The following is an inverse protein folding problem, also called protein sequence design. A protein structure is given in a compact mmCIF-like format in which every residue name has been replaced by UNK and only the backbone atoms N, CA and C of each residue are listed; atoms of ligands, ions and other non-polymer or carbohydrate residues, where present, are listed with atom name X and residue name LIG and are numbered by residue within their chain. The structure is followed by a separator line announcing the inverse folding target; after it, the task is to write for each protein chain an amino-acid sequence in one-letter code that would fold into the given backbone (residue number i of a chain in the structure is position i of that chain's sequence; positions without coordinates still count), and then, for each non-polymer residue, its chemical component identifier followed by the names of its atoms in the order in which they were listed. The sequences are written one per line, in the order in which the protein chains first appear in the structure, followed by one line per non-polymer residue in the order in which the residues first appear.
data_IF_107719710608
#
_entry.id   IF_107719710608
#
_cell.length_a   1.000
_cell.length_b   1.000
_cell.length_c   1.000
_cell.angle_alpha   90.00
_cell.angle_beta   90.00
_cell.angle_gamma   90.00
#
_symmetry.space_group_name_H-M   'P 1'
#
loop_
_entity.id
_entity.type
_entity.pdbx_description
1 polymer ?
#
# COMPACT_ATOMS: atom_id res chain seq x y z
N UNK A 1 20.25 -5.20 1.94
CA UNK A 1 20.19 -6.18 2.09
C UNK A 1 18.25 -6.51 1.70
N UNK A 2 18.24 -7.64 0.54
CA UNK A 2 17.14 -7.86 0.46
C UNK A 2 16.72 -9.50 0.01
N UNK A 3 15.72 -10.16 0.31
CA UNK A 3 15.99 -12.00 0.82
C UNK A 3 15.65 -12.15 -0.75
N UNK A 4 16.72 -12.92 -1.10
CA UNK A 4 16.37 -13.16 -2.97
C UNK A 4 15.66 -14.31 -2.66
N UNK A 5 14.78 -14.87 -3.66
CA UNK A 5 13.85 -16.02 -4.36
C UNK A 5 14.45 -16.41 -5.26
N UNK A 6 14.63 -17.28 -5.57
CA UNK A 6 15.01 -18.47 -6.80
C UNK A 6 13.09 -18.95 -7.64
N UNK A 7 13.36 -19.03 -9.24
CA UNK A 7 12.81 -19.55 -9.97
C UNK A 7 12.88 -20.84 -10.69
N UNK A 8 12.53 -21.81 -10.14
CA UNK A 8 12.89 -23.04 -11.27
C UNK A 8 11.75 -22.53 -12.85
N UNK A 9 13.13 -22.67 -13.58
CA UNK A 9 12.13 -22.20 -15.30
C UNK A 9 11.62 -23.44 -15.75
N UNK A 10 11.62 -24.14 -15.32
CA UNK A 10 10.75 -25.61 -16.20
C UNK A 10 9.56 -25.70 -15.43
N UNK A 11 9.14 -25.29 -13.80
CA UNK A 11 7.99 -25.54 -13.08
C UNK A 11 7.46 -24.49 -12.65
N UNK A 12 8.16 -23.28 -12.83
CA UNK A 12 7.58 -21.75 -12.45
C UNK A 12 7.41 -22.19 -10.66
N UNK A 13 8.39 -22.96 -9.91
CA UNK A 13 8.19 -22.67 -8.57
C UNK A 13 8.99 -21.93 -7.82
N UNK A 14 8.39 -21.06 -7.17
CA UNK A 14 9.41 -20.04 -6.29
C UNK A 14 9.96 -20.69 -5.21
N UNK A 15 10.97 -20.32 -4.70
CA UNK A 15 11.48 -20.83 -3.66
C UNK A 15 12.40 -19.59 -3.15
N UNK A 16 12.52 -19.37 -1.37
CA UNK A 16 13.38 -18.46 -1.12
C UNK A 16 13.80 -19.30 0.67
N UNK A 17 14.65 -19.26 0.82
CA UNK A 17 15.51 -19.31 1.84
C UNK A 17 14.76 -18.58 3.07
N UNK A 18 14.56 -17.84 3.18
CA UNK A 18 13.84 -16.51 4.30
C UNK A 18 12.68 -16.60 4.01
N UNK A 19 11.64 -17.93 4.93
CA UNK A 19 9.88 -17.72 5.35
C UNK A 19 9.86 -16.18 5.12
N UNK A 20 8.50 -15.50 3.63
CA UNK A 20 7.94 -14.44 4.14
C UNK A 20 6.52 -14.75 5.21
N UNK A 21 6.44 -13.16 5.20
CA UNK A 21 5.05 -13.21 6.65
C UNK A 21 3.73 -13.91 5.82
N UNK A 22 3.96 -13.58 4.27
CA UNK A 22 2.36 -14.38 3.74
C UNK A 22 3.05 -15.94 3.30
N UNK A 23 4.40 -16.51 3.32
CA UNK A 23 4.09 -17.70 2.96
C UNK A 23 4.54 -17.43 1.53
N UNK A 24 4.60 -16.56 0.39
CA UNK A 24 4.91 -16.24 -0.79
C UNK A 24 6.60 -15.79 -0.92
N UNK A 25 7.01 -16.60 -1.93
CA UNK A 25 8.96 -16.75 -1.66
C UNK A 25 8.82 -15.59 -2.18
N UNK A 26 8.31 -14.53 -3.05
CA UNK A 26 8.74 -13.37 -3.67
C UNK A 26 8.33 -12.24 -2.76
N UNK A 27 7.33 -12.60 -1.83
CA UNK A 27 6.81 -11.28 -1.18
C UNK A 27 7.47 -11.47 0.71
N UNK A 28 9.22 -11.08 0.27
CA UNK A 28 9.80 -11.07 1.70
C UNK A 28 9.70 -9.29 2.35
N UNK A 29 9.76 -9.52 3.95
CA UNK A 29 9.87 -8.71 4.23
C UNK A 29 10.87 -7.44 4.51
N UNK A 30 10.56 -6.63 4.86
CA UNK A 30 11.74 -5.97 4.73
C UNK A 30 13.35 -5.84 5.65
N UNK A 31 13.88 -5.54 5.27
CA UNK A 31 15.25 -5.60 6.63
C UNK A 31 14.51 -4.67 7.61
N UNK A 32 15.41 -5.48 8.75
CA UNK A 32 15.55 -4.62 10.29
C UNK A 32 16.07 -2.45 10.04
N UNK A 33 16.96 -2.64 8.58
CA UNK A 33 17.22 -1.37 8.31
C UNK A 33 16.32 -0.44 7.62
N UNK A 34 15.78 -1.41 6.53
CA UNK A 34 14.71 -1.03 5.95
C UNK A 34 13.08 -0.67 6.59
N UNK A 35 13.00 -1.34 7.81
CA UNK A 35 12.21 -0.67 8.45
C UNK A 35 12.51 0.72 9.15
N UNK A 36 13.93 0.69 9.77
CA UNK A 36 14.06 1.96 10.24
C UNK A 36 13.91 3.07 8.73
N UNK A 37 14.36 2.72 7.68
CA UNK A 37 13.41 4.05 6.81
C UNK A 37 12.11 4.19 6.23
N UNK A 38 11.78 3.14 6.59
CA UNK A 38 10.15 3.57 6.82
C UNK A 38 9.40 4.17 7.77
N UNK A 39 10.01 4.34 8.74
CA UNK A 39 9.66 5.24 9.87
C UNK A 39 10.37 6.34 9.46
N UNK A 40 11.38 6.26 9.20
CA UNK A 40 12.59 7.70 8.86
C UNK A 40 11.27 8.64 7.30
N UNK A 41 11.07 7.44 6.70
CA UNK A 41 10.10 8.00 5.92
C UNK A 41 8.75 8.74 6.17
N UNK A 42 8.00 8.18 7.04
CA UNK A 42 6.84 8.03 7.03
C UNK A 42 7.12 9.35 8.02
N UNK A 43 7.49 9.51 9.07
CA UNK A 43 8.18 11.27 10.04
C UNK A 43 8.20 12.08 9.20
N UNK A 44 8.86 12.02 8.21
CA UNK A 44 8.97 13.31 6.74
C UNK A 44 7.99 13.49 5.98
N UNK A 45 7.01 12.23 5.58
CA UNK A 45 5.50 12.57 5.07
C UNK A 45 4.61 13.57 5.67
N UNK A 46 4.72 13.17 7.06
CA UNK A 46 4.01 14.07 8.13
C UNK A 46 4.05 15.37 7.69
N UNK A 47 5.56 15.97 7.00
CA UNK A 47 5.61 17.43 6.96
C UNK A 47 5.91 17.98 5.88
N UNK A 48 5.33 17.28 4.50
CA UNK A 48 5.14 17.83 3.44
C UNK A 48 3.93 18.90 3.22
N UNK A 49 4.47 19.24 2.35
CA UNK A 49 3.22 20.59 2.02
C UNK A 49 3.12 20.96 0.39
N UNK A 50 2.11 20.44 -0.19
CA UNK A 50 1.07 20.42 0.45
C UNK A 50 1.01 18.75 1.27
N UNK A 51 0.00 18.74 1.69
CA UNK A 51 -0.41 17.26 2.88
C UNK A 51 -0.86 16.55 1.64
N UNK A 52 -0.70 15.22 2.35
CA UNK A 52 -0.82 14.34 1.58
C UNK A 52 -2.33 13.77 1.91
N UNK A 53 -3.08 13.36 1.13
CA UNK A 53 -5.11 13.57 1.19
C UNK A 53 -4.98 11.57 0.89
N UNK A 54 -4.33 11.23 0.22
CA UNK A 54 -4.46 9.81 -0.29
C UNK A 54 -2.65 9.09 -0.41
N UNK A 55 -3.01 7.76 0.54
CA UNK A 55 -2.10 6.30 0.30
C UNK A 55 -2.60 5.25 -0.94
N UNK A 56 -1.81 5.07 -1.85
CA UNK A 56 -1.86 3.92 -2.95
C UNK A 56 -0.67 3.27 -2.73
N UNK A 57 -1.09 1.82 -2.66
CA UNK A 57 0.47 1.00 -2.87
C UNK A 57 0.36 -0.10 -3.50
N UNK A 58 1.93 -1.05 -4.09
CA UNK A 58 1.41 -2.15 -4.25
C UNK A 58 1.11 -3.02 -2.97
N UNK A 59 0.32 -4.02 -3.34
CA UNK A 59 -0.11 -4.71 -2.27
C UNK A 59 0.67 -5.87 -2.00
N UNK A 60 1.99 -5.95 -2.43
CA UNK A 60 2.84 -6.37 -1.80
C UNK A 60 3.39 -6.29 -0.47
N UNK A 61 3.95 -6.99 0.75
CA UNK A 61 4.04 -7.22 1.77
C UNK A 61 5.05 -6.02 2.54
N UNK A 62 6.24 -5.96 1.52
CA UNK A 62 7.34 -5.26 1.50
C UNK A 62 6.23 -3.75 1.33
N UNK A 63 5.80 -3.66 -0.30
CA UNK A 63 5.58 -2.02 -0.31
C UNK A 63 4.68 -1.72 1.16
N UNK A 64 3.67 -2.48 1.79
CA UNK A 64 2.88 -2.20 2.61
C UNK A 64 3.52 -1.83 3.78
N UNK A 65 4.42 -2.07 4.20
CA UNK A 65 5.09 -2.42 5.13
C UNK A 65 6.20 -0.86 4.74
N UNK A 66 6.58 -0.73 3.65
CA UNK A 66 7.27 0.85 4.02
C UNK A 66 6.26 1.76 4.09
N UNK A 67 4.83 1.67 3.72
CA UNK A 67 4.18 3.01 3.91
C UNK A 67 3.09 2.64 5.44
N UNK A 68 3.33 2.07 6.28
CA UNK A 68 2.32 1.71 7.41
C UNK A 68 2.83 2.96 8.46
N UNK A 69 4.24 3.34 8.43
CA UNK A 69 4.64 3.87 9.80
C UNK A 69 4.07 5.55 9.51
N UNK A 70 3.87 5.87 8.01
CA UNK A 70 3.48 6.99 7.33
C UNK A 70 1.24 7.33 8.27
N UNK A 71 0.81 6.17 7.52
CA UNK A 71 -0.50 5.86 7.51
C UNK A 71 -0.65 5.79 9.27
N UNK A 72 -0.27 5.27 9.70
CA UNK A 72 -0.40 5.00 11.14
C UNK A 72 -0.23 6.58 12.50
N UNK A 73 1.02 7.26 11.94
CA UNK A 73 1.06 8.74 12.22
C UNK A 73 0.15 9.63 12.07
N UNK A 74 -0.18 9.47 10.39
CA UNK A 74 -1.20 10.35 10.41
C UNK A 74 -2.91 10.54 10.90
N UNK A 75 -3.32 8.81 11.00
CA UNK A 75 -4.27 8.40 11.97
C UNK A 75 -4.23 8.85 13.61
N UNK A 76 -3.04 9.15 14.25
CA UNK A 76 -2.37 9.47 15.16
C UNK A 76 -2.79 11.13 15.62
N UNK A 77 -2.60 11.90 14.08
CA UNK A 77 -2.73 13.08 14.09
C UNK A 77 -4.27 13.86 14.06
N UNK A 78 -4.50 13.13 13.39
CA UNK A 78 -5.94 13.12 13.00
C UNK A 78 -6.75 13.26 14.21
N UNK A 79 -6.86 11.70 15.21
CA UNK A 79 -7.44 11.69 16.01
C UNK A 79 -7.14 12.70 17.05
N UNK A 80 -5.43 13.15 17.50
CA UNK A 80 -5.20 13.91 18.24
C UNK A 80 -6.18 15.54 18.05
N UNK A 81 -6.34 16.09 16.40
CA UNK A 81 -7.10 16.73 16.33
C UNK A 81 -8.47 17.10 16.33
N UNK A 82 -9.24 16.15 16.43
CA UNK A 82 -10.47 15.59 16.48
C UNK A 82 -10.82 15.63 18.26
N UNK A 83 -10.29 15.10 19.20
CA UNK A 83 -9.98 14.71 20.52
C UNK A 83 -9.59 16.46 20.87
N UNK A 84 -8.65 17.32 20.37
CA UNK A 84 -8.80 18.55 20.51
C UNK A 84 -9.95 19.50 20.95
N UNK A 85 -10.25 19.64 19.57
CA UNK A 85 -11.18 20.24 18.77
C UNK A 85 -13.07 19.99 19.36
N UNK A 86 -12.86 18.97 20.26
CA UNK A 86 -13.98 18.31 20.75
C UNK A 86 -14.15 19.18 22.37
N UNK A 87 -12.85 19.41 22.69
CA UNK A 87 -13.33 19.89 24.04
C UNK A 87 -13.67 21.39 24.51
N UNK A 88 -13.36 22.05 23.19
CA UNK A 88 -14.06 23.16 22.42
C UNK A 88 -15.39 23.64 22.43
N UNK A 89 -15.68 22.76 22.00
CA UNK A 89 -17.71 22.62 21.33
C UNK A 89 -18.54 22.21 22.45
N UNK A 90 -18.20 22.31 23.97
CA UNK A 90 -19.24 22.34 25.06
C UNK A 90 -20.24 23.52 24.79
N UNK A 91 -19.89 24.30 24.31
CA UNK A 91 -21.26 25.68 23.90
C UNK A 91 -20.88 26.14 22.40
N UNK A 92 -21.33 25.27 21.21
CA UNK A 92 -21.27 26.33 20.37
C UNK A 92 -22.49 25.28 18.94
N UNK A 93 -24.00 25.63 19.33
CA UNK A 93 -24.94 25.15 17.90
C UNK A 93 -24.44 25.96 16.39
N UNK A 94 -24.33 25.23 16.08
CA UNK A 94 -24.05 25.50 14.06
C UNK A 94 -25.64 25.38 13.32
N UNK A 95 -25.96 26.76 13.64
CA UNK A 95 -27.36 26.50 12.93
C UNK A 95 -26.77 26.94 11.45
N UNK A 96 -26.15 26.18 10.52
CA UNK A 96 -26.13 25.90 9.05
C UNK A 96 -25.70 24.72 8.78
N UNK A 97 -26.70 24.34 8.32
CA UNK A 97 -26.00 22.42 6.63
C UNK A 97 -24.99 22.56 5.68
N UNK A 98 -23.96 23.15 6.44
CA UNK A 98 -22.84 23.12 5.45
C UNK A 98 -22.23 21.86 5.83
N UNK A 99 -22.12 20.76 5.30
CA UNK A 99 -21.56 19.65 5.33
C UNK A 99 -19.80 20.15 4.77
N UNK A 100 -19.34 20.25 6.29
CA UNK A 100 -17.76 20.57 6.27
C UNK A 100 -17.45 19.11 5.67
N UNK A 101 -16.67 19.09 4.13
CA UNK A 101 -16.31 18.39 3.64
C UNK A 101 -14.79 17.77 4.36
N UNK A 102 -14.83 16.51 4.98
CA UNK A 102 -13.98 15.85 5.55
C UNK A 102 -12.84 15.50 4.84
N UNK A 103 -11.59 16.85 4.67
CA UNK A 103 -11.00 16.69 4.08
C UNK A 103 -10.53 14.57 4.22
N UNK A 104 -10.60 13.82 3.46
CA UNK A 104 -9.93 12.32 3.03
C UNK A 104 -8.42 12.98 3.45
N UNK A 105 -8.77 11.99 5.10
CA UNK A 105 -6.89 11.89 5.82
C UNK A 105 -6.29 10.32 5.43
N UNK A 106 -4.99 10.64 4.18
CA UNK A 106 -4.11 10.04 3.81
C UNK A 106 -4.03 8.64 4.91
N UNK A 107 -5.22 8.56 5.88
CA UNK A 107 -5.30 7.27 7.07
C UNK A 107 -5.60 5.80 6.57
N UNK A 108 -5.78 5.64 5.59
CA UNK A 108 -6.08 3.92 4.71
C UNK A 108 -5.26 3.88 3.46
N UNK A 109 -4.70 2.45 3.73
CA UNK A 109 -3.77 2.56 2.34
C UNK A 109 -4.69 1.79 1.24
N UNK A 110 -4.37 1.98 0.21
CA UNK A 110 -5.56 1.69 -1.03
C UNK A 110 -4.64 0.52 -1.83
N UNK A 111 -5.00 -0.52 -1.89
CA UNK A 111 -4.06 -1.62 -2.59
C UNK A 111 -4.04 -1.59 -4.04
N UNK A 112 -3.12 -0.87 -4.72
CA UNK A 112 -2.96 -0.70 -6.42
C UNK A 112 -2.38 -1.69 -6.82
N UNK A 113 -2.80 -2.32 -7.33
CA UNK A 113 -2.56 -3.66 -8.07
C UNK A 113 -1.68 -3.25 -9.45
N UNK A 114 -2.74 -2.36 -10.47
CA UNK A 114 -1.08 -1.27 -11.02
C UNK A 114 -0.22 -0.67 -11.12
N UNK A 115 0.55 -0.58 -9.88
CA UNK A 115 1.75 -0.08 -9.69
C UNK A 115 2.35 -1.47 -8.66
N UNK A 116 2.20 -2.84 -8.93
CA UNK A 116 2.54 -3.75 -8.69
C UNK A 116 3.38 -4.13 -9.13
N UNK A 117 4.78 -4.85 -8.73
CA UNK A 117 5.69 -5.20 -9.19
C UNK A 117 5.65 -6.39 -10.64
N UNK A 118 7.24 -6.37 -11.27
CA UNK A 118 7.03 -6.86 -12.34
C UNK A 118 7.70 -7.96 -13.29
N UNK A 119 6.76 -9.06 -13.04
CA UNK A 119 7.42 -10.57 -13.62
C UNK A 119 6.87 -10.27 -15.03
N UNK A 120 8.59 -10.71 -15.77
CA UNK A 120 8.50 -10.90 -17.15
C UNK A 120 8.15 -11.93 -17.74
N UNK A 121 7.53 -12.15 -18.87
CA UNK A 121 6.55 -13.15 -19.43
C UNK A 121 7.09 -14.37 -19.69
N UNK A 122 6.47 -15.24 -18.51
CA UNK A 122 7.12 -16.93 -18.75
C UNK A 122 5.69 -17.91 -19.41
N UNK A 123 6.04 -18.89 -19.64
CA UNK A 123 4.88 -20.17 -20.12
C UNK A 123 4.35 -20.52 -18.27
N UNK A 124 5.04 -20.30 -17.19
CA UNK A 124 4.48 -20.40 -16.15
C UNK A 124 3.57 -19.44 -15.65
N UNK A 125 2.89 -19.60 -14.74
CA UNK A 125 2.21 -18.58 -13.51
C UNK A 125 3.01 -18.23 -12.73
N UNK A 126 3.06 -16.74 -12.32
CA UNK A 126 3.66 -15.98 -11.48
C UNK A 126 3.47 -16.02 -10.04
N UNK A 127 3.88 -15.66 -8.67
CA UNK A 127 3.62 -15.31 -7.76
C UNK A 127 2.00 -14.32 -7.72
N UNK A 128 1.17 -14.14 -7.49
CA UNK A 128 0.45 -13.05 -7.02
C UNK A 128 0.48 -12.76 -5.58
N UNK A 129 0.20 -11.45 -4.93
CA UNK A 129 0.38 -10.64 -3.64
C UNK A 129 -0.80 -11.46 -3.15
N UNK A 130 -0.25 -11.76 -1.97
CA UNK A 130 -1.96 -12.15 -0.80
C UNK A 130 -2.96 -11.86 -0.55
N UNK A 131 -3.80 -12.34 -0.56
CA UNK A 131 -5.48 -11.74 -0.28
C UNK A 131 -5.79 -11.27 0.64
N UNK A 132 -6.78 -9.77 0.54
CA UNK A 132 -7.14 -8.79 1.80
C UNK A 132 -7.16 -10.03 2.87
N UNK A 133 -7.66 -10.84 2.92
CA UNK A 133 -7.91 -11.66 4.30
C UNK A 133 -6.97 -11.90 4.98
N UNK A 134 -5.49 -12.28 4.21
CA UNK A 134 -4.48 -12.40 4.84
C UNK A 134 -3.45 -11.24 5.45
N UNK A 135 -3.65 -9.61 4.09
CA UNK A 135 -3.25 -8.53 4.55
C UNK A 135 -3.91 -8.24 5.72
N UNK A 136 -5.12 -7.78 5.57
CA UNK A 136 -5.98 -7.08 6.36
C UNK A 136 -5.26 -7.03 8.16
N UNK A 137 -5.22 -8.74 8.90
CA UNK A 137 -4.78 -8.54 10.15
C UNK A 137 -3.17 -8.16 10.22
N UNK A 138 -2.18 -8.18 9.24
CA UNK A 138 -1.08 -7.75 9.44
C UNK A 138 -0.75 -5.95 9.39
N UNK A 139 -1.66 -5.39 8.07
CA UNK A 139 -1.85 -3.93 8.08
C UNK A 139 -3.16 -3.39 8.18
N UNK A 140 -3.67 -3.31 9.57
CA UNK A 140 -4.51 -2.94 9.76
C UNK A 140 -5.46 -2.05 9.33
N UNK A 141 -4.71 -0.92 8.53
CA UNK A 141 -4.69 0.37 7.29
C UNK A 141 -5.04 0.14 6.43
N UNK A 142 -5.27 -1.37 5.46
CA UNK A 142 -5.14 -2.25 4.52
C UNK A 142 -6.76 -1.87 3.91
N UNK A 143 -7.18 -0.92 2.99
CA UNK A 143 -8.58 -1.07 2.24
C UNK A 143 -9.17 -2.06 1.39
N UNK A 144 -9.75 -2.59 1.83
CA UNK A 144 -10.24 -4.04 1.26
C UNK A 144 -11.59 -3.87 0.47
N UNK A 145 -12.01 -2.07 0.66
CA UNK A 145 -12.87 -1.90 -0.06
C UNK A 145 -12.06 -1.37 -1.48
N UNK A 146 -11.43 -1.06 -1.41
CA UNK A 146 -10.34 -0.32 -3.02
C UNK A 146 -10.79 -1.32 -4.02
N UNK A 147 -10.36 -1.26 -5.21
CA UNK A 147 -10.70 -1.88 -6.31
C UNK A 147 -9.51 -1.13 -7.31
N UNK A 148 -8.49 -2.02 -7.56
CA UNK A 148 -8.04 -1.81 -8.49
C UNK A 148 -8.70 -1.98 -9.68
N UNK A 149 -7.76 -0.97 -11.13
CA UNK A 149 -8.64 -0.83 -12.19
C UNK A 149 -8.04 -2.05 -13.45
N UNK A 150 -6.57 -2.44 -13.01
CA UNK A 150 -5.75 -2.84 -13.82
C UNK A 150 -5.20 -4.43 -12.99
N UNK A 151 -4.66 -5.22 -13.35
CA UNK A 151 -3.92 -6.33 -12.24
C UNK A 151 -3.21 -6.85 -13.53
N UNK A 152 -1.54 -7.38 -12.73
CA UNK A 152 -0.64 -7.46 -13.71
C UNK A 152 -0.99 -9.30 -14.34
N UNK A 153 -0.43 -9.22 -15.57
CA UNK A 153 -1.29 -10.46 -16.27
C UNK A 153 -0.17 -11.90 -14.94
N UNK A 154 -0.89 -13.16 -15.18
CA UNK A 154 -0.66 -14.08 -14.54
C UNK A 154 0.31 -14.89 -14.97
N UNK A 155 0.73 -14.49 -15.99
CA UNK A 155 2.24 -15.68 -16.99
C UNK A 155 2.91 -14.24 -17.44
N UNK A 156 2.72 -13.09 -16.92
CA UNK A 156 4.18 -12.19 -16.94
C UNK A 156 3.84 -10.93 -17.88
N UNK A 157 4.43 -10.02 -18.17
CA UNK A 157 4.12 -9.19 -19.10
C UNK A 157 5.78 -8.89 -19.82
N UNK A 158 5.30 -8.22 -21.63
CA UNK A 158 6.64 -7.68 -21.94
C UNK A 158 6.98 -6.46 -21.29
N UNK A 159 7.41 -5.88 -21.55
CA UNK A 159 8.06 -4.20 -21.35
C UNK A 159 6.96 -3.04 -21.52
N UNK A 160 6.33 -3.51 -22.93
CA UNK A 160 4.89 -2.98 -23.61
C UNK A 160 3.74 -3.32 -22.61
N UNK A 161 3.83 -4.67 -22.76
CA UNK A 161 2.87 -4.81 -21.33
C UNK A 161 2.46 -4.38 -19.61
N UNK A 162 3.88 -4.02 -19.32
CA UNK A 162 4.16 -3.31 -18.02
C UNK A 162 3.97 -2.07 -18.56
N UNK A 163 4.13 -1.58 -19.26
CA UNK A 163 3.89 0.34 -19.49
C UNK A 163 2.52 0.48 -19.92
N UNK A 164 2.21 -0.20 -20.41
CA UNK A 164 0.32 -0.22 -20.58
C UNK A 164 -0.53 -0.16 -19.29
N UNK A 165 0.23 -1.41 -18.78
CA UNK A 165 -0.36 -1.77 -16.96
C UNK A 165 -0.82 -0.35 -16.02
N UNK A 166 0.94 0.22 -15.61
CA UNK A 166 0.97 1.12 -15.04
C UNK A 166 0.38 2.65 -15.59
N UNK A 167 -0.10 2.53 -16.59
CA UNK A 167 -0.27 3.70 -17.29
C UNK A 167 -1.86 3.60 -17.35
N UNK A 168 -1.82 2.83 -17.38
CA UNK A 168 -4.04 2.11 -17.31
C UNK A 168 -3.99 2.47 -15.28
N UNK A 169 -3.17 1.73 -14.89
CA UNK A 169 -3.66 2.09 -13.24
C UNK A 169 -3.25 3.07 -12.56
N UNK A 170 -1.87 4.27 -13.05
CA UNK A 170 -2.06 5.67 -13.01
C UNK A 170 -3.20 6.24 -13.29
N UNK A 171 -3.65 5.84 -14.54
CA UNK A 171 -4.97 6.73 -15.06
C UNK A 171 -6.05 6.68 -13.96
N UNK A 172 -6.25 5.51 -13.49
CA UNK A 172 -7.27 4.97 -13.05
C UNK A 172 -7.24 5.57 -11.35
N UNK A 173 -5.75 6.29 -10.80
CA UNK A 173 -5.56 6.77 -9.15
C UNK A 173 -6.08 8.05 -9.79
N UNK A 174 -5.95 9.18 -10.80
CA UNK A 174 -6.14 10.37 -11.00
C UNK A 174 -7.49 10.68 -11.60
N UNK A 175 -8.35 9.81 -11.68
CA UNK A 175 -9.31 10.12 -12.33
C UNK A 175 -10.43 9.92 -11.52
#
# INVERSE_FOLDING_TARGET
FRSNWLVDPATGDYSSSIRSPTGIASDPALTAHGVDQAKELGAHLLTVSPPIEAVYSSPYYRCLQTITPFVELKAEEVQRQTSASSVTVAGATNVAGETVSTQSAATSIRPESGIAEWYGAAPFEHPTPATAEVLKPMFPRYDETYRTAVVPAVKGETIEGLYERVAAGVGAIID
#
